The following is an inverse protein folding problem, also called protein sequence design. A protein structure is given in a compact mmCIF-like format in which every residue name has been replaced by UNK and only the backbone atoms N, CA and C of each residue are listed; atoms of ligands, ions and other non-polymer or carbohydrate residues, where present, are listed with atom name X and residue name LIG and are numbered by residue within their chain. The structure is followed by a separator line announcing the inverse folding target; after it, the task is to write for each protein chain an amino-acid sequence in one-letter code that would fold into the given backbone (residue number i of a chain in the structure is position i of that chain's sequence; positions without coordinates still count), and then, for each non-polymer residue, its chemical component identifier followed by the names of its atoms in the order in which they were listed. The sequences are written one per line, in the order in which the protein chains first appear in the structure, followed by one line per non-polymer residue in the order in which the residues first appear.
data_IF_707501902366
#
_entry.id   IF_707501902366
#
_cell.length_a   1.000
_cell.length_b   1.000
_cell.length_c   1.000
_cell.angle_alpha   90.00
_cell.angle_beta   90.00
_cell.angle_gamma   90.00
#
_symmetry.space_group_name_H-M   'P 1'
#
loop_
_entity.id
_entity.type
_entity.pdbx_description
1 polymer ?
#
# COMPACT_ATOMS: atom_id res chain seq x y z
N UNK A 1 6.16 -6.02 -14.89
CA UNK A 1 6.26 -6.99 -13.69
C UNK A 1 5.55 -8.76 -13.88
N UNK A 2 4.28 -8.31 -14.35
CA UNK A 2 2.82 -9.66 -14.62
C UNK A 2 3.99 -10.25 -15.31
N UNK A 3 4.57 -10.15 -16.64
CA UNK A 3 5.39 -11.51 -17.66
C UNK A 3 6.34 -12.37 -16.92
N UNK A 4 6.98 -11.40 -15.79
CA UNK A 4 7.93 -11.90 -15.18
C UNK A 4 7.13 -13.21 -13.84
N UNK A 5 5.73 -12.36 -13.03
CA UNK A 5 5.47 -13.73 -12.83
C UNK A 5 5.29 -14.85 -13.33
N UNK A 6 4.28 -14.44 -14.34
CA UNK A 6 3.74 -15.66 -15.54
C UNK A 6 5.07 -16.50 -16.21
N UNK A 7 6.09 -16.24 -15.65
CA UNK A 7 7.34 -16.87 -16.50
C UNK A 7 7.82 -17.77 -15.19
N UNK A 8 7.70 -17.30 -14.25
CA UNK A 8 8.35 -18.00 -12.71
C UNK A 8 7.65 -19.00 -12.45
N UNK A 9 6.21 -18.51 -12.45
CA UNK A 9 5.05 -19.65 -12.12
C UNK A 9 5.35 -20.55 -11.09
N UNK A 10 5.94 -20.02 -9.91
CA UNK A 10 6.29 -20.66 -8.60
C UNK A 10 5.66 -19.92 -7.27
N UNK A 11 4.55 -21.08 -6.64
CA UNK A 11 4.03 -20.00 -5.33
C UNK A 11 5.00 -19.61 -4.34
N UNK A 12 6.40 -19.33 -4.52
CA UNK A 12 6.95 -19.16 -3.48
C UNK A 12 7.48 -17.32 -4.55
N UNK A 13 7.68 -17.26 -5.52
CA UNK A 13 7.91 -15.90 -5.97
C UNK A 13 6.68 -15.04 -6.47
N UNK A 14 6.26 -14.25 -5.34
CA UNK A 14 5.41 -12.88 -5.36
C UNK A 14 5.65 -11.97 -5.33
N UNK A 15 5.15 -10.93 -5.88
CA UNK A 15 5.25 -9.33 -5.71
C UNK A 15 5.20 -8.71 -4.54
N UNK A 16 6.20 -7.72 -4.16
CA UNK A 16 6.05 -6.36 -3.18
C UNK A 16 5.34 -5.38 -3.77
N UNK A 17 4.32 -4.78 -3.27
CA UNK A 17 3.89 -3.48 -3.53
C UNK A 17 4.47 -2.24 -3.03
N UNK A 18 5.43 -1.26 -3.91
CA UNK A 18 6.28 -0.55 -2.88
C UNK A 18 5.42 0.95 -3.19
N UNK A 19 4.04 0.99 -3.52
CA UNK A 19 3.48 2.50 -3.88
C UNK A 19 4.23 3.51 -4.32
N UNK A 20 4.93 2.89 -5.76
CA UNK A 20 5.49 3.78 -6.55
C UNK A 20 4.62 4.54 -7.58
N UNK A 21 4.82 6.06 -8.14
CA UNK A 21 4.62 6.81 -8.78
C UNK A 21 3.91 6.08 -9.85
N UNK A 22 4.64 5.36 -10.80
CA UNK A 22 4.53 4.80 -12.06
C UNK A 22 2.88 3.70 -11.96
N UNK A 23 2.82 3.29 -10.53
CA UNK A 23 1.53 2.76 -10.61
C UNK A 23 0.32 3.32 -10.47
N UNK A 24 0.57 4.64 -10.73
CA UNK A 24 -0.76 5.81 -10.45
C UNK A 24 -1.07 6.13 -12.21
N UNK A 25 -2.53 5.78 -12.17
CA UNK A 25 -2.97 6.37 -13.38
C UNK A 25 -4.19 6.92 -13.50
N UNK A 26 -3.89 8.24 -14.00
CA UNK A 26 -5.53 9.29 -13.99
C UNK A 26 -5.67 9.17 -11.95
N UNK A 27 -4.96 9.67 -11.22
CA UNK A 27 -5.42 9.47 -10.18
C UNK A 27 -5.48 8.41 -9.09
N UNK A 28 -5.32 6.88 -9.76
CA UNK A 28 -5.82 6.10 -9.24
C UNK A 28 -5.15 4.71 -9.72
N UNK A 29 -4.89 3.26 -8.87
CA UNK A 29 -3.92 2.22 -8.81
C UNK A 29 -4.43 1.45 -9.44
N UNK A 30 -5.80 1.35 -9.94
CA UNK A 30 -6.80 0.31 -10.02
C UNK A 30 -6.28 -0.53 -11.41
N UNK A 31 -6.01 -0.09 -12.45
CA UNK A 31 -5.00 -0.71 -13.53
C UNK A 31 -3.83 -1.37 -12.94
N UNK A 32 -3.19 -1.09 -12.53
CA UNK A 32 -1.89 -2.11 -12.11
C UNK A 32 -1.88 -2.90 -10.84
N UNK A 33 -3.10 -2.75 -10.25
CA UNK A 33 -3.27 -3.33 -8.80
C UNK A 33 -4.04 -4.67 -9.58
N UNK A 34 -4.95 -4.65 -10.70
CA UNK A 34 -5.78 -5.78 -11.51
C UNK A 34 -4.32 -6.29 -12.04
N UNK A 35 -3.28 -6.14 -12.34
CA UNK A 35 -2.68 -7.10 -13.24
C UNK A 35 -1.67 -7.68 -12.29
N UNK A 36 -1.60 -7.30 -10.95
CA UNK A 36 -0.82 -7.98 -10.28
C UNK A 36 -1.45 -8.21 -8.97
N UNK A 37 -2.20 -8.55 -8.33
CA UNK A 37 -3.15 -8.54 -7.22
C UNK A 37 -3.31 -10.14 -6.95
N UNK A 38 -3.04 -10.69 -7.73
CA UNK A 38 -2.78 -12.57 -7.49
C UNK A 38 -1.72 -13.19 -7.37
N UNK A 39 -0.45 -12.31 -7.56
CA UNK A 39 1.00 -12.58 -7.52
C UNK A 39 1.03 -11.50 -6.39
N UNK A 40 0.36 -10.86 -5.39
CA UNK A 40 0.74 -10.23 -3.92
C UNK A 40 1.25 -11.21 -3.12
N UNK A 41 2.07 -10.44 -2.52
CA UNK A 41 2.70 -11.68 -1.26
C UNK A 41 2.32 -10.58 0.10
N UNK A 42 3.06 -11.05 0.94
CA UNK A 42 2.99 -10.51 2.26
C UNK A 42 3.35 -9.53 3.02
N UNK A 43 3.92 -8.40 2.16
CA UNK A 43 5.07 -7.13 2.68
C UNK A 43 4.17 -6.17 1.45
N UNK A 44 4.35 -5.20 1.85
CA UNK A 44 3.47 -3.58 1.29
C UNK A 44 4.80 -2.44 1.96
N UNK A 45 5.26 -2.21 1.21
CA UNK A 45 5.84 -0.92 1.29
C UNK A 45 4.81 0.32 1.20
N UNK A 46 4.73 1.36 2.18
CA UNK A 46 4.12 2.35 2.04
C UNK A 46 5.10 3.46 2.13
N UNK A 47 4.70 4.47 1.93
CA UNK A 47 5.82 5.84 2.16
C UNK A 47 4.85 6.62 3.43
N UNK A 48 5.20 8.59 2.83
CA UNK A 48 4.74 8.87 3.51
C UNK A 48 3.43 9.13 3.50
N UNK A 49 2.32 8.69 3.86
CA UNK A 49 0.98 8.93 3.92
C UNK A 49 0.13 9.75 3.48
N UNK A 50 1.00 11.06 4.08
CA UNK A 50 0.34 12.68 3.67
C UNK A 50 0.46 13.06 2.68
N UNK A 51 1.17 11.96 1.63
CA UNK A 51 1.37 12.40 0.37
C UNK A 51 -0.22 12.22 -0.27
N UNK A 52 -0.58 12.99 -1.00
CA UNK A 52 -1.91 12.97 -1.74
C UNK A 52 -1.77 12.56 -3.33
N UNK A 53 -0.54 12.87 -3.61
CA UNK A 53 0.06 12.29 -4.83
C UNK A 53 -0.89 10.66 -5.26
N UNK A 54 -0.35 10.15 -3.92
CA UNK A 54 -0.49 8.67 -4.02
C UNK A 54 -1.76 8.15 -3.51
N UNK A 55 -2.94 7.14 -4.05
CA UNK A 55 -4.24 6.99 -2.91
C UNK A 55 -4.28 6.04 -2.43
N UNK A 56 -3.33 6.41 -1.33
CA UNK A 56 -3.43 5.63 -0.08
C UNK A 56 -4.82 4.44 -0.02
N UNK A 57 -5.66 5.41 0.57
CA UNK A 57 -7.08 5.09 0.79
C UNK A 57 -7.53 4.09 -0.08
N UNK A 58 -7.60 4.36 -1.89
CA UNK A 58 -7.67 3.44 -2.83
C UNK A 58 -6.83 2.25 -2.07
N UNK A 59 -5.46 2.00 -1.60
CA UNK A 59 -4.95 0.76 -1.73
C UNK A 59 -5.09 -0.08 -0.89
N UNK A 60 -5.50 1.01 0.50
CA UNK A 60 -6.25 -0.09 1.44
C UNK A 60 -7.49 -0.64 1.67
N UNK A 61 -8.54 -0.03 0.79
CA UNK A 61 -9.62 -0.39 0.46
C UNK A 61 -9.53 -1.63 -0.72
N UNK A 62 -8.81 -1.70 -1.11
CA UNK A 62 -7.97 -2.71 -2.05
C UNK A 62 -7.19 -4.02 -1.18
N UNK A 63 -6.95 -3.56 -0.75
CA UNK A 63 -6.13 -4.90 1.00
C UNK A 63 -6.99 -5.41 1.52
N UNK A 64 -8.37 -4.25 2.09
CA UNK A 64 -9.62 -4.85 2.86
C UNK A 64 -10.40 -5.91 1.48
N UNK A 65 -10.80 -5.74 0.84
CA UNK A 65 -11.15 -6.17 -0.05
C UNK A 65 -11.10 -7.40 -0.45
N UNK A 66 -9.74 -7.62 -0.28
CA UNK A 66 -9.20 -9.48 -1.14
C UNK A 66 -8.83 -10.17 0.27
N UNK A 67 -9.44 -9.13 1.76
CA UNK A 67 -8.71 -9.79 3.37
C UNK A 67 -7.18 -9.80 3.18
N UNK A 68 -6.28 -8.97 3.32
CA UNK A 68 -4.92 -8.91 3.13
C UNK A 68 -4.40 -8.82 4.46
N UNK A 69 -3.69 -10.61 4.73
CA UNK A 69 -3.27 -10.26 5.60
C UNK A 69 -1.61 -10.17 6.27
N UNK A 70 -0.84 -9.91 5.63
CA UNK A 70 0.29 -9.79 5.69
C UNK A 70 0.92 -8.36 6.23
N UNK A 71 1.55 -8.05 5.95
CA UNK A 71 2.07 -6.70 6.71
C UNK A 71 2.28 -5.35 5.82
N UNK A 72 2.19 -4.02 6.02
CA UNK A 72 2.30 -2.82 5.33
C UNK A 72 3.81 -2.03 6.40
N UNK A 73 4.60 -1.97 6.03
CA UNK A 73 5.83 -1.59 6.10
C UNK A 73 6.12 0.06 5.89
N UNK A 74 5.93 0.50 6.93
CA UNK A 74 6.91 2.15 6.84
C UNK A 74 8.12 2.30 5.87
N UNK A 75 8.50 3.30 4.67
CA UNK A 75 9.94 3.52 3.94
C UNK A 75 9.78 4.49 4.04
N UNK A 76 10.11 5.53 5.16
CA UNK A 76 9.82 6.74 5.14
C UNK A 76 11.55 7.38 5.02
N UNK A 77 11.71 8.58 5.01
CA UNK A 77 12.94 9.02 5.07
C UNK A 77 13.07 8.84 6.63
N UNK A 78 14.55 9.20 6.96
CA UNK A 78 15.33 9.68 8.46
C UNK A 78 15.28 10.97 8.83
N UNK A 79 14.75 10.76 10.34
CA UNK A 79 14.21 11.62 10.91
C UNK A 79 14.77 11.97 12.41
N UNK A 80 15.29 13.03 12.88
CA UNK A 80 15.82 13.23 14.06
C UNK A 80 14.86 12.89 15.66
N UNK A 81 13.42 12.83 14.89
CA UNK A 81 12.41 12.36 15.83
C UNK A 81 11.56 11.12 15.71
N UNK A 82 12.24 10.23 15.67
CA UNK A 82 11.17 9.06 14.79
C UNK A 82 10.05 8.84 15.70
N UNK A 83 10.30 8.45 17.32
CA UNK A 83 9.23 8.29 18.03
C UNK A 83 7.92 9.69 17.18
N UNK A 84 7.99 10.44 17.72
CA UNK A 84 7.16 11.51 17.18
C UNK A 84 6.45 11.69 15.82
N UNK A 85 7.41 11.27 14.68
CA UNK A 85 7.09 11.07 13.31
C UNK A 85 6.25 9.63 13.31
N UNK A 86 6.25 8.68 14.03
CA UNK A 86 5.54 7.52 14.10
C UNK A 86 4.34 7.57 14.73
N UNK A 87 4.47 8.42 15.65
CA UNK A 87 2.76 8.73 16.12
C UNK A 87 1.81 9.30 15.36
N UNK A 88 2.19 10.37 14.70
CA UNK A 88 1.45 10.93 13.03
C UNK A 88 1.10 9.88 12.24
N UNK A 89 2.40 9.14 11.91
CA UNK A 89 2.03 7.95 11.16
C UNK A 89 0.94 7.26 11.25
N UNK A 90 0.82 6.42 12.58
CA UNK A 90 0.21 5.57 13.11
C UNK A 90 -1.28 6.24 13.28
N UNK A 91 -1.41 7.46 13.61
CA UNK A 91 -2.58 8.00 13.64
C UNK A 91 -3.20 8.44 12.09
N UNK A 92 -2.08 8.43 10.63
CA UNK A 92 -2.81 8.51 9.51
C UNK A 92 -3.12 7.11 9.04
N UNK A 93 -2.51 6.17 9.26
CA UNK A 93 -3.03 5.03 8.72
C UNK A 93 -4.19 4.44 9.39
N UNK A 94 -4.45 4.83 10.69
CA UNK A 94 -5.89 4.30 10.91
C UNK A 94 -6.97 5.32 10.20
N UNK A 95 -6.88 6.24 10.18
CA UNK A 95 -7.55 6.80 9.20
C UNK A 95 -7.96 6.37 8.34
N UNK A 96 -6.83 6.40 7.23
CA UNK A 96 -6.86 5.91 6.13
C UNK A 96 -7.54 4.68 5.92
N UNK A 97 -7.15 3.66 6.70
CA UNK A 97 -7.51 2.12 6.72
C UNK A 97 -9.05 2.20 7.50
N UNK A 98 -9.96 3.09 8.00
CA UNK A 98 -10.98 3.17 8.42
C UNK A 98 -11.90 3.47 7.40
N UNK A 99 -13.26 2.83 7.47
CA UNK A 99 -14.78 3.09 6.38
C UNK A 99 -14.28 4.73 5.98
N UNK A 100 -14.68 5.00 5.38
CA UNK A 100 -15.51 6.51 5.10
C UNK A 100 -16.34 7.11 6.08
N UNK A 101 -16.27 8.51 6.66
CA UNK A 101 -16.91 8.11 7.76
C UNK A 101 -16.79 8.24 9.37
N UNK A 102 -15.91 6.81 9.17
CA UNK A 102 -15.55 6.37 10.48
C UNK A 102 -15.03 7.27 11.30
N UNK A 103 -14.10 8.22 10.58
CA UNK A 103 -13.38 9.11 11.23
C UNK A 103 -13.99 10.25 11.64
N UNK A 104 -15.20 10.34 11.82
CA UNK A 104 -16.00 11.78 12.49
C UNK A 104 -16.54 11.53 13.38
N UNK A 105 -16.09 10.53 14.24
CA UNK A 105 -16.64 9.74 15.50
C UNK A 105 -15.44 10.03 16.11
#
# INVERSE_FOLDING_TARGET
MRQIMEIAMHPSVRTCWNCNPGEVMNGSIKHSWEMLREFQGQVIHIHDLYDDKYPYRELFGLLKAMNYGGYCLSESPATADPVRVMHYYRMLFSLLTSPAGAAKS
#
